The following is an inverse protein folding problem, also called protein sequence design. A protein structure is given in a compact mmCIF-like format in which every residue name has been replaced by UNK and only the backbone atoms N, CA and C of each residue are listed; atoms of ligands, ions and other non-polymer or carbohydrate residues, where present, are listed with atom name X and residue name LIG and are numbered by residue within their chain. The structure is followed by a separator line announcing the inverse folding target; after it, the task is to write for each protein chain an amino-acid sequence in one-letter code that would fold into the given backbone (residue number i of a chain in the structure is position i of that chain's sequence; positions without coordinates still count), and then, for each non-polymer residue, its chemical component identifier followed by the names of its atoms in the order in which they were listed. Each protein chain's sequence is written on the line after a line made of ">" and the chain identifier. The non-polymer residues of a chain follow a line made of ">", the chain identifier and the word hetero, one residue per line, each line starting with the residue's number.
data_IF_074699711791
#
_entry.id   IF_074699711791
#
_cell.length_a   1.000
_cell.length_b   1.000
_cell.length_c   1.000
_cell.angle_alpha   90.00
_cell.angle_beta   90.00
_cell.angle_gamma   90.00
#
_symmetry.space_group_name_H-M   'P 1'
#
loop_
_entity.id
_entity.type
_entity.pdbx_description
1 polymer ?
#
# COMPACT_ATOMS: atom_id res chain seq x y z
N UNK A 1 -20.84 -0.09 0.82
CA UNK A 1 -19.77 0.95 0.83
C UNK A 1 -20.35 1.85 -0.12
N UNK A 2 -20.28 2.80 0.19
CA UNK A 2 -21.25 4.55 0.04
C UNK A 2 -20.15 4.94 -1.37
N UNK A 3 -20.72 5.14 -2.37
CA UNK A 3 -20.30 5.67 -3.93
C UNK A 3 -19.52 6.52 -3.87
N UNK A 4 -19.26 7.93 -2.61
CA UNK A 4 -18.79 8.74 -2.45
C UNK A 4 -17.10 8.46 -2.48
N UNK A 5 -16.95 7.18 -1.17
CA UNK A 5 -15.81 6.81 -1.19
C UNK A 5 -15.16 6.10 -1.96
N UNK A 6 -15.86 5.49 -3.46
CA UNK A 6 -15.20 5.04 -4.40
C UNK A 6 -14.84 5.70 -5.16
N UNK A 7 -15.36 6.93 -5.85
CA UNK A 7 -14.71 8.28 -6.45
C UNK A 7 -13.88 8.55 -6.23
N UNK A 8 -13.66 8.41 -5.04
CA UNK A 8 -12.42 9.08 -3.79
C UNK A 8 -11.02 7.67 -3.99
N UNK A 9 -11.23 6.84 -4.19
CA UNK A 9 -10.60 5.68 -4.18
C UNK A 9 -9.83 5.38 -5.45
N UNK A 10 -10.58 5.60 -6.22
CA UNK A 10 -10.38 5.53 -7.85
C UNK A 10 -9.07 6.66 -8.12
N UNK A 11 -9.22 7.30 -7.80
CA UNK A 11 -8.12 9.00 -8.34
C UNK A 11 -6.84 8.27 -7.68
N UNK A 12 -6.71 7.65 -5.92
CA UNK A 12 -4.94 7.53 -5.32
C UNK A 12 -4.41 6.30 -6.73
N UNK A 13 -5.45 4.72 -6.76
CA UNK A 13 -4.82 3.77 -7.79
C UNK A 13 -4.14 4.39 -8.89
N UNK A 14 -5.19 5.34 -9.81
CA UNK A 14 -5.23 5.77 -10.64
C UNK A 14 -3.46 6.32 -10.60
N UNK A 15 -3.36 7.68 -9.50
CA UNK A 15 -2.22 8.43 -9.62
C UNK A 15 -0.95 7.18 -9.64
N UNK A 16 -1.31 6.35 -8.58
CA UNK A 16 -0.28 5.27 -8.14
C UNK A 16 0.45 4.54 -9.44
N UNK A 17 -0.70 3.83 -10.38
CA UNK A 17 -0.40 3.88 -11.20
C UNK A 17 0.19 4.10 -12.84
N UNK A 18 -0.02 5.71 -12.89
CA UNK A 18 1.18 6.26 -13.38
C UNK A 18 2.05 6.58 -12.96
N UNK A 19 2.40 6.59 -11.54
CA UNK A 19 3.73 6.34 -10.89
C UNK A 19 4.37 5.19 -11.39
N UNK A 20 3.80 3.62 -11.48
CA UNK A 20 4.49 2.83 -11.86
C UNK A 20 4.61 2.21 -13.14
N UNK A 21 3.87 2.78 -13.62
CA UNK A 21 3.85 3.13 -15.57
C UNK A 21 4.79 3.99 -15.80
N UNK A 22 5.43 5.21 -14.98
CA UNK A 22 5.89 6.42 -15.46
C UNK A 22 7.85 5.35 -15.02
N UNK A 23 7.94 4.22 -14.96
CA UNK A 23 8.99 3.48 -14.15
C UNK A 23 9.25 1.92 -15.08
N UNK A 24 8.12 1.96 -16.04
CA UNK A 24 8.11 0.53 -16.85
C UNK A 24 7.88 -0.65 -16.73
N UNK A 25 6.63 -0.32 -15.57
CA UNK A 25 5.70 -1.52 -14.94
C UNK A 25 4.48 -1.47 -15.86
N UNK A 26 4.27 -2.67 -15.95
CA UNK A 26 2.70 -2.44 -17.07
C UNK A 26 1.46 -2.80 -15.68
N UNK A 27 0.70 -1.73 -15.49
CA UNK A 27 -0.38 -1.87 -14.82
C UNK A 27 -1.52 -2.25 -15.02
N UNK A 28 -2.58 -2.76 -14.64
CA UNK A 28 -4.27 -2.97 -14.69
C UNK A 28 -4.44 -2.42 -13.75
N UNK A 29 -5.94 -1.83 -13.88
CA UNK A 29 -7.29 -1.07 -12.69
C UNK A 29 -8.34 -2.50 -13.09
N UNK A 30 -8.49 -3.20 -11.87
CA UNK A 30 -9.22 -3.72 -12.04
C UNK A 30 -10.57 -2.88 -11.14
N UNK A 31 -11.43 -2.77 -11.85
CA UNK A 31 -12.77 -2.80 -11.04
C UNK A 31 -13.47 -2.96 -10.01
N UNK A 32 -13.74 -2.51 -8.73
CA UNK A 32 -13.26 -0.66 -8.77
C UNK A 32 -11.79 -0.71 -7.94
N UNK A 33 -11.32 -1.27 -7.56
CA UNK A 33 -10.45 -0.96 -6.20
C UNK A 33 -9.28 -1.50 -6.00
N UNK A 34 -8.77 -2.39 -7.12
CA UNK A 34 -7.42 -2.42 -7.30
C UNK A 34 -6.72 -2.59 -8.29
N UNK A 35 -5.14 -2.47 -7.92
CA UNK A 35 -4.28 -2.04 -9.14
C UNK A 35 -3.37 -3.72 -9.32
N UNK A 36 -3.37 -3.82 -10.44
CA UNK A 36 -2.63 -5.04 -10.98
C UNK A 36 -0.99 -4.57 -11.49
N UNK A 37 -0.11 -4.33 -10.98
CA UNK A 37 1.44 -4.01 -11.02
C UNK A 37 2.20 -4.79 -11.48
N UNK A 38 2.48 -5.21 -12.91
CA UNK A 38 3.62 -6.27 -13.03
C UNK A 38 5.19 -5.57 -13.44
N UNK A 39 6.19 -6.31 -12.64
CA UNK A 39 7.26 -5.90 -13.38
C UNK A 39 8.06 -5.71 -14.97
N UNK A 40 8.53 -4.90 -15.83
CA UNK A 40 9.35 -5.23 -16.75
C UNK A 40 10.24 -6.60 -17.08
N UNK A 41 10.50 -7.06 -15.95
CA UNK A 41 11.16 -8.22 -15.79
C UNK A 41 10.25 -9.12 -15.39
N UNK A 42 10.02 -10.40 -16.26
CA UNK A 42 9.05 -11.41 -16.21
C UNK A 42 9.33 -12.39 -15.37
N UNK A 43 10.52 -12.68 -14.78
CA UNK A 43 11.02 -13.32 -13.73
C UNK A 43 10.01 -13.27 -12.07
N UNK A 44 9.19 -11.94 -12.40
CA UNK A 44 8.88 -11.43 -11.06
C UNK A 44 7.11 -11.36 -11.14
N UNK A 45 6.72 -12.12 -10.13
CA UNK A 45 5.15 -12.21 -10.32
C UNK A 45 4.15 -10.77 -10.14
N UNK A 46 3.33 -10.26 -10.27
CA UNK A 46 2.82 -9.13 -10.03
C UNK A 46 2.45 -8.59 -9.09
N UNK A 47 2.27 -7.50 -8.34
CA UNK A 47 2.14 -7.18 -6.87
C UNK A 47 0.90 -6.57 -7.31
N UNK A 48 -0.18 -7.18 -6.50
CA UNK A 48 -1.34 -6.57 -5.77
C UNK A 48 -2.00 -5.34 -5.24
N UNK A 49 -2.45 -3.91 -5.65
CA UNK A 49 -2.64 -3.10 -4.62
C UNK A 49 -3.86 -2.78 -4.43
N UNK A 50 -4.38 -2.53 -3.10
CA UNK A 50 -6.11 -1.51 -2.85
C UNK A 50 -5.77 -0.88 -2.12
N UNK A 51 -7.04 0.01 -1.65
CA UNK A 51 -6.86 0.92 -0.39
C UNK A 51 -7.92 0.47 0.66
N UNK A 52 -7.29 0.90 1.78
CA UNK A 52 -7.85 0.30 2.83
C UNK A 52 -7.89 1.75 3.99
N UNK A 53 -8.77 2.03 4.47
CA UNK A 53 -8.66 2.85 5.63
C UNK A 53 -7.81 2.03 6.81
N UNK A 54 -6.55 3.43 7.12
CA UNK A 54 -5.64 2.93 8.09
C UNK A 54 -6.72 3.60 9.38
N UNK A 55 -5.47 3.58 10.56
CA UNK A 55 -5.50 4.26 11.63
C UNK A 55 -6.09 5.69 11.49
N UNK A 56 -6.86 5.98 12.15
CA UNK A 56 -7.56 7.73 12.23
C UNK A 56 -8.27 7.72 10.56
N UNK A 57 -8.67 6.86 10.09
CA UNK A 57 -9.41 7.30 8.51
C UNK A 57 -8.73 7.73 7.57
N UNK A 58 -7.40 7.83 7.56
CA UNK A 58 -6.41 7.99 6.06
C UNK A 58 -6.44 6.78 5.62
N UNK A 59 -6.57 7.26 4.46
CA UNK A 59 -6.65 6.04 2.79
C UNK A 59 -5.19 5.44 2.77
N UNK A 60 -5.07 4.18 2.75
CA UNK A 60 -3.45 3.76 2.69
C UNK A 60 -4.04 2.79 1.24
N UNK A 61 -2.56 2.52 0.57
CA UNK A 61 -2.45 1.41 -0.09
C UNK A 61 -1.78 0.31 0.96
N UNK A 62 -2.72 -1.10 0.35
CA UNK A 62 -2.12 -1.92 0.59
C UNK A 62 -2.01 -3.34 -0.33
N UNK A 63 -1.04 -4.65 -0.09
CA UNK A 63 -1.40 -5.58 -0.76
C UNK A 63 -2.13 -6.19 -0.63
N UNK A 64 -2.37 -7.10 -1.40
CA UNK A 64 -3.58 -8.26 -1.74
C UNK A 64 -3.71 -9.50 -0.28
N UNK A 65 -2.41 -9.39 0.38
CA UNK A 65 -2.15 -9.85 1.75
C UNK A 65 -2.10 -9.22 2.59
N UNK A 66 -2.77 -8.15 2.54
CA UNK A 66 -2.83 -7.10 3.77
C UNK A 66 -2.28 -6.21 4.21
N UNK A 67 -0.71 -6.05 4.02
CA UNK A 67 0.49 -5.54 4.38
C UNK A 67 0.12 -3.97 3.77
N UNK A 68 0.47 -3.24 5.37
CA UNK A 68 0.55 -1.73 4.91
C UNK A 68 1.89 -1.12 3.85
N UNK A 69 1.87 -0.54 2.85
CA UNK A 69 2.67 -0.05 1.96
C UNK A 69 2.83 1.92 2.25
N UNK A 70 1.72 2.16 2.30
CA UNK A 70 2.00 4.16 2.53
C UNK A 70 0.49 4.44 2.17
N UNK A 71 0.35 5.13 3.26
CA UNK A 71 -0.53 6.60 2.62
C UNK A 71 -0.96 7.10 1.52
N UNK A 72 -2.10 7.26 1.03
CA UNK A 72 -2.43 7.22 -0.68
C UNK A 72 -1.59 8.59 -1.05
N UNK A 73 -1.04 9.05 0.02
CA UNK A 73 -0.73 10.83 -0.50
C UNK A 73 0.81 10.77 -0.35
N UNK A 74 1.15 9.55 -0.47
CA UNK A 74 3.08 9.31 -0.75
C UNK A 74 3.03 8.25 -1.77
N UNK A 75 2.35 9.10 -3.39
CA UNK A 75 2.59 7.89 -4.14
C UNK A 75 4.53 7.22 -4.41
N UNK A 76 5.06 8.63 -4.58
CA UNK A 76 6.60 8.06 -4.70
C UNK A 76 7.25 6.91 -3.34
N UNK A 77 6.85 7.16 -2.24
CA UNK A 77 6.58 6.09 -1.37
C UNK A 77 6.50 4.96 -1.38
N UNK A 78 4.94 4.93 -2.21
CA UNK A 78 4.57 3.65 -2.73
C UNK A 78 5.18 2.81 -3.74
N UNK A 79 5.22 3.66 -4.62
CA UNK A 79 6.37 3.23 -5.99
C UNK A 79 7.31 2.60 -5.48
N UNK A 80 8.26 2.91 -4.95
CA UNK A 80 9.72 2.65 -4.39
C UNK A 80 9.25 1.40 -3.61
N UNK A 81 8.30 0.85 -2.70
CA UNK A 81 8.15 -0.15 -1.83
C UNK A 81 8.06 -1.15 -2.43
N UNK A 82 7.05 -1.26 -3.50
CA UNK A 82 6.30 -2.15 -4.59
C UNK A 82 7.18 -2.32 -5.74
N UNK A 83 8.39 -1.54 -6.20
CA UNK A 83 9.73 -1.92 -6.56
C UNK A 83 10.51 -2.71 -5.73
N UNK A 84 11.06 -2.67 -4.59
CA UNK A 84 11.34 -3.29 -3.92
C UNK A 84 11.20 -4.36 -3.11
N UNK A 85 10.00 -4.77 -2.89
CA UNK A 85 10.08 -6.17 -2.46
C UNK A 85 10.04 -7.11 -3.22
N UNK A 86 10.49 -8.07 -2.47
CA UNK A 86 11.15 -9.57 -3.28
C UNK A 86 10.09 -10.06 -3.11
N UNK A 87 10.08 -10.83 -4.69
CA UNK A 87 9.18 -11.77 -5.17
C UNK A 87 8.74 -13.12 -3.86
N UNK A 88 7.45 -12.59 -4.04
CA UNK A 88 7.36 -13.84 -2.71
C UNK A 88 7.35 -15.05 -3.76
N UNK A 89 8.34 -15.74 -2.79
CA UNK A 89 8.34 -17.58 -3.09
C UNK A 89 7.43 -17.95 -2.86
N UNK A 90 6.13 -18.50 -3.74
CA UNK A 90 5.30 -19.38 -2.84
C UNK A 90 5.31 -19.98 -1.81
N UNK A 91 4.85 -19.37 -0.92
CA UNK A 91 4.75 -20.41 0.67
C UNK A 91 3.38 -20.91 0.38
N UNK A 92 3.07 -21.94 -0.50
CA UNK A 92 2.45 -23.35 -0.55
C UNK A 92 1.99 -24.01 0.83
N UNK A 93 1.52 -23.39 1.90
CA UNK A 93 1.01 -24.03 2.87
C UNK A 93 0.49 -22.96 3.95
N UNK A 94 -1.25 -23.05 4.18
CA UNK A 94 -1.75 -23.09 5.73
C UNK A 94 -1.56 -22.08 6.73
N UNK A 95 -2.66 -22.30 7.09
CA UNK A 95 -2.80 -21.29 8.20
C UNK A 95 -2.27 -20.99 9.10
N UNK A 96 -2.21 -20.66 9.87
CA UNK A 96 -1.44 -19.80 11.92
C UNK A 96 -0.16 -19.75 11.52
N UNK A 97 0.49 -18.35 11.54
CA UNK A 97 1.46 -17.87 12.51
C UNK A 97 1.23 -16.82 12.33
N UNK A 98 0.76 -15.81 13.27
CA UNK A 98 1.29 -15.17 14.12
C UNK A 98 2.33 -14.56 14.71
N UNK A 99 2.39 -13.17 14.71
CA UNK A 99 3.11 -12.29 15.38
C UNK A 99 4.69 -11.54 14.83
N UNK A 100 4.82 -10.24 14.96
CA UNK A 100 5.59 -9.57 15.23
C UNK A 100 6.40 -9.18 13.70
N UNK A 101 6.50 -7.60 13.60
CA UNK A 101 7.33 -6.94 14.03
C UNK A 101 6.35 -5.49 15.36
N UNK A 102 6.39 -5.58 15.93
CA UNK A 102 5.95 -3.73 16.58
C UNK A 102 6.87 -3.11 16.29
N UNK A 103 6.80 -2.14 15.92
CA UNK A 103 7.94 -0.71 16.48
C UNK A 103 8.02 0.61 15.49
N UNK A 104 6.57 1.62 15.59
CA UNK A 104 7.03 2.84 15.23
C UNK A 104 6.51 4.07 15.90
N UNK A 105 5.97 3.65 17.17
CA UNK A 105 5.26 4.95 18.00
C UNK A 105 6.76 5.25 19.15
N UNK A 106 7.04 6.20 19.34
CA UNK A 106 7.65 7.00 20.43
C UNK A 106 8.74 7.97 19.93
N UNK A 107 8.19 8.87 20.64
CA UNK A 107 8.99 10.39 20.71
C UNK A 107 8.66 11.07 19.83
N UNK A 108 7.83 12.12 19.77
CA UNK A 108 8.07 13.02 20.45
C UNK A 108 7.31 13.37 22.26
N UNK A 109 7.72 13.91 23.03
CA UNK A 109 7.28 13.63 24.56
C UNK A 109 6.49 15.13 24.42
N UNK A 110 5.46 15.53 25.04
CA UNK A 110 4.65 16.52 25.43
C UNK A 110 5.37 17.21 26.66
N UNK A 111 5.82 18.37 26.10
CA UNK A 111 6.13 19.24 27.37
C UNK A 111 5.71 20.54 26.98
N UNK A 112 4.23 21.15 26.74
CA UNK A 112 4.35 22.50 27.55
C UNK A 112 2.61 22.82 28.10
N UNK A 113 2.38 21.85 29.13
CA UNK A 113 1.58 22.44 30.21
C UNK A 113 1.84 21.95 31.36
N UNK A 114 2.14 23.29 32.41
CA UNK A 114 1.81 23.56 34.03
C UNK A 114 3.79 23.80 34.15
N UNK A 115 3.94 25.28 34.45
CA UNK A 115 3.86 25.72 35.18
C UNK A 115 4.51 27.01 35.05
N UNK A 116 4.21 28.58 34.69
CA UNK A 116 4.76 29.68 35.29
C UNK A 116 3.22 30.36 35.45
#
# INVERSE_FOLDING_TARGET
>A
MNPAQHLDAVHPLHALAAELAATGWSVHLEDPDLLHAVPPDSARPGTTVRIKDGVGGVPWFVTSTGDPLRPCHDLTGAGREIRAQPVPQESRRSGHALLRVKSALRRINLALWRLA
#
